data_IF_523973969006
#
_entry.id   IF_523973969006
#
_cell.length_a   1.000
_cell.length_b   1.000
_cell.length_c   1.000
_cell.angle_alpha   90.00
_cell.angle_beta   90.00
_cell.angle_gamma   90.00
#
_symmetry.space_group_name_H-M   'P 1'
#
loop_
_entity.id
_entity.type
_entity.pdbx_description
1 polymer ?
#
# COMPACT_ATOMS: atom_id res chain seq x y z
N UNK A 1 -15.36 35.16 -12.36
CA UNK A 1 -15.24 34.30 -11.56
C UNK A 1 -15.19 32.62 -11.93
N UNK A 2 -15.61 31.80 -12.89
CA UNK A 2 -15.22 31.01 -13.81
C UNK A 2 -14.11 30.72 -14.21
N UNK A 3 -13.33 31.58 -15.15
CA UNK A 3 -12.12 30.81 -15.08
C UNK A 3 -10.99 30.52 -14.04
N UNK A 4 -11.71 31.33 -12.27
CA UNK A 4 -11.01 30.94 -11.07
C UNK A 4 -10.93 29.96 -10.35
N UNK A 5 -11.88 29.65 -10.80
CA UNK A 5 -12.39 28.27 -10.11
C UNK A 5 -12.28 27.17 -11.13
N UNK A 6 -12.02 27.26 -12.55
CA UNK A 6 -11.36 25.73 -12.77
C UNK A 6 -9.62 26.07 -12.74
N UNK A 7 -9.19 27.14 -12.33
CA UNK A 7 -7.69 27.15 -11.91
C UNK A 7 -7.34 26.29 -10.75
N UNK A 8 -8.71 26.84 -9.70
CA UNK A 8 -8.26 25.64 -8.20
C UNK A 8 -8.87 24.66 -8.73
N UNK A 9 -9.87 23.99 -9.16
CA UNK A 9 -10.32 23.16 -9.09
C UNK A 9 -8.90 21.87 -10.22
N UNK A 10 -8.28 22.66 -11.08
CA UNK A 10 -7.02 21.49 -12.05
C UNK A 10 -5.78 21.41 -11.22
N UNK A 11 -5.79 22.23 -10.20
CA UNK A 11 -4.81 22.58 -9.32
C UNK A 11 -4.46 20.92 -8.14
N UNK A 12 -5.86 21.24 -7.60
CA UNK A 12 -6.57 20.36 -6.70
C UNK A 12 -6.48 18.85 -7.24
N UNK A 13 -6.90 18.95 -8.60
CA UNK A 13 -7.04 17.47 -8.92
C UNK A 13 -5.70 16.80 -9.22
N UNK A 14 -4.80 17.79 -9.85
CA UNK A 14 -3.15 17.05 -9.53
C UNK A 14 -2.74 16.62 -8.43
N UNK A 15 -3.09 17.31 -7.70
CA UNK A 15 -2.01 17.28 -5.96
C UNK A 15 -3.20 15.82 -5.35
N UNK A 16 -4.18 15.93 -5.41
CA UNK A 16 -5.11 14.74 -5.26
C UNK A 16 -3.93 13.36 -5.72
N UNK A 17 -3.69 13.51 -7.28
CA UNK A 17 -3.53 12.55 -7.92
C UNK A 17 -2.18 11.90 -7.82
N UNK A 18 -1.74 13.21 -7.23
CA UNK A 18 0.25 12.92 -6.63
C UNK A 18 -0.22 11.94 -5.27
N UNK A 19 -0.85 12.62 -4.28
CA UNK A 19 -1.05 12.03 -2.63
C UNK A 19 -1.67 10.85 -2.97
N UNK A 20 -2.38 10.05 -4.05
CA UNK A 20 -2.64 8.77 -3.54
C UNK A 20 -1.81 7.87 -4.65
N UNK A 21 -0.87 8.37 -5.35
CA UNK A 21 -0.24 7.63 -6.11
C UNK A 21 1.07 7.27 -5.63
N UNK A 22 1.57 8.23 -4.90
CA UNK A 22 2.38 8.54 -4.22
C UNK A 22 2.16 7.21 -2.75
N UNK A 23 1.18 7.64 -2.06
CA UNK A 23 0.92 6.24 -1.01
C UNK A 23 0.37 4.91 -1.86
N UNK A 24 -0.12 4.53 -2.71
CA UNK A 24 -0.41 3.64 -3.35
C UNK A 24 0.71 3.15 -3.83
N UNK A 25 2.41 3.51 -4.14
CA UNK A 25 3.16 3.08 -3.99
C UNK A 25 3.82 2.68 -3.21
N UNK A 26 3.74 3.04 -1.93
CA UNK A 26 4.31 2.48 -1.06
C UNK A 26 3.85 1.35 -0.17
N UNK A 27 2.39 1.36 -0.20
CA UNK A 27 1.38 -0.23 -0.34
C UNK A 27 1.96 -1.43 -0.92
N UNK A 28 2.06 -0.95 -2.14
CA UNK A 28 2.30 -1.68 -3.27
C UNK A 28 3.55 -2.49 -2.93
N UNK A 29 4.57 -2.04 -2.47
CA UNK A 29 5.87 -2.48 -2.21
C UNK A 29 6.09 -3.23 -0.94
N UNK A 30 5.43 -2.49 -0.04
CA UNK A 30 5.28 -2.71 1.27
C UNK A 30 4.33 -4.03 1.08
N UNK A 31 3.66 -4.44 0.43
CA UNK A 31 2.87 -5.57 0.59
C UNK A 31 3.88 -6.76 -0.41
N UNK A 32 4.08 -6.39 -1.62
CA UNK A 32 5.14 -6.90 -2.45
C UNK A 32 6.05 -7.24 -1.67
N UNK A 33 7.04 -6.81 -1.24
CA UNK A 33 7.69 -7.29 -0.37
C UNK A 33 7.77 -8.40 0.75
N UNK A 34 6.55 -7.98 1.70
CA UNK A 34 6.46 -9.00 2.42
C UNK A 34 5.84 -9.90 2.05
N UNK A 35 4.88 -10.38 0.76
CA UNK A 35 4.55 -11.69 0.23
C UNK A 35 6.07 -12.28 -0.19
N UNK A 36 6.54 -11.58 -0.90
CA UNK A 36 7.87 -12.51 -1.10
C UNK A 36 8.33 -13.12 0.24
N UNK A 37 8.64 -12.81 1.23
CA UNK A 37 9.88 -13.08 1.97
C UNK A 37 8.08 -14.17 3.12
N UNK A 38 7.25 -13.92 3.23
CA UNK A 38 6.41 -14.72 3.63
C UNK A 38 6.27 -16.12 3.23
N UNK A 39 6.37 -15.78 1.29
CA UNK A 39 6.16 -17.31 0.80
C UNK A 39 7.64 -17.92 0.99
N UNK A 40 8.90 -17.19 0.93
CA UNK A 40 9.96 -17.95 1.20
C UNK A 40 10.54 -18.42 2.39
N UNK A 41 9.69 -18.03 3.66
CA UNK A 41 9.63 -18.51 5.27
C UNK A 41 8.69 -19.79 5.39
N UNK A 42 7.70 -19.41 4.55
CA UNK A 42 6.61 -20.68 4.61
C UNK A 42 7.48 -21.95 3.93
N UNK A 43 7.99 -22.12 2.80
CA UNK A 43 8.72 -22.83 2.09
C UNK A 43 9.82 -23.72 3.26
N UNK A 44 10.53 -23.05 3.91
CA UNK A 44 12.04 -23.34 4.53
C UNK A 44 11.65 -23.66 5.54
N UNK A 45 10.09 -23.58 6.52
CA UNK A 45 9.58 -24.05 7.71
C UNK A 45 7.79 -24.21 7.69
N UNK A 46 7.44 -24.86 6.83
CA UNK A 46 5.61 -25.22 7.18
C UNK A 46 5.23 -25.07 8.25
N UNK A 47 5.67 -25.36 9.36
CA UNK A 47 5.23 -25.51 10.30
C UNK A 47 4.80 -23.90 10.99
N UNK A 48 5.49 -23.10 10.57
CA UNK A 48 5.52 -21.80 11.23
C UNK A 48 4.82 -20.95 10.18
N UNK A 49 3.97 -21.58 9.20
CA UNK A 49 2.92 -20.96 8.34
C UNK A 49 1.65 -20.31 8.75
N UNK A 50 1.32 -20.95 9.80
CA UNK A 50 0.19 -20.35 10.40
C UNK A 50 0.37 -19.22 11.29
N UNK A 51 1.73 -18.99 12.26
CA UNK A 51 2.04 -18.29 12.53
C UNK A 51 2.40 -16.76 11.64
N UNK A 52 3.17 -17.34 10.90
CA UNK A 52 3.86 -16.17 9.71
C UNK A 52 2.39 -15.62 8.90
N UNK A 53 1.87 -16.38 8.60
CA UNK A 53 0.51 -15.61 8.06
C UNK A 53 -0.28 -14.95 8.72
N UNK A 54 -0.48 -14.92 9.85
CA UNK A 54 -1.33 -14.18 11.27
C UNK A 54 -0.32 -13.09 11.29
N UNK A 55 0.70 -12.66 11.03
CA UNK A 55 1.69 -11.64 11.39
C UNK A 55 1.59 -10.78 9.84
N UNK A 56 1.50 -11.43 8.78
CA UNK A 56 1.68 -10.96 7.37
C UNK A 56 0.38 -10.61 7.22
N UNK A 57 -0.96 -11.01 7.94
CA UNK A 57 -1.92 -10.48 7.78
C UNK A 57 -2.28 -8.97 8.87
N UNK A 58 -1.66 -8.87 10.32
CA UNK A 58 -1.73 -7.80 10.69
C UNK A 58 -0.84 -6.55 9.86
N UNK A 59 0.42 -7.20 9.43
CA UNK A 59 1.04 -6.32 8.67
C UNK A 59 0.37 -5.60 7.48
N UNK A 60 -0.15 -6.30 7.00
CA UNK A 60 -0.61 -5.89 5.28
C UNK A 60 -1.71 -4.82 5.79
N UNK A 61 -2.67 -5.32 6.78
CA UNK A 61 -3.43 -4.72 7.04
C UNK A 61 -3.58 -3.01 7.79
N UNK A 62 -2.13 -3.04 8.04
CA UNK A 62 -1.47 -1.84 8.69
C UNK A 62 -0.72 -0.45 7.40
N UNK A 63 -0.62 -1.76 6.14
CA UNK A 63 0.16 -1.29 5.10
C UNK A 63 -1.27 -0.56 4.58
N UNK A 64 -2.19 -1.36 4.24
CA UNK A 64 -4.02 -0.49 3.59
C UNK A 64 -4.19 0.15 4.31
N UNK A 65 -4.33 0.39 5.36
CA UNK A 65 -4.97 1.40 6.56
C UNK A 65 -4.10 2.91 6.56
N UNK A 66 -2.90 2.61 5.58
CA UNK A 66 -1.76 3.64 5.84
C UNK A 66 -2.23 4.91 4.41
#
# INVERSE_FOLDING_TARGET
>A
MQAFLANIQGLTAIGIGLIIGLGALGACLGIGLMGGKFIEGAARQPELMNELQTKMFLLAGLIDAA
#
